data_IF_413312232099
#
_entry.id   IF_413312232099
#
_cell.length_a   1.000
_cell.length_b   1.000
_cell.length_c   1.000
_cell.angle_alpha   90.00
_cell.angle_beta   90.00
_cell.angle_gamma   90.00
#
_symmetry.space_group_name_H-M   'P 1'
#
loop_
_entity.id
_entity.type
_entity.pdbx_description
1 polymer ?
#
# COMPACT_ATOMS: atom_id res chain seq x y z
N UNK A 1 3.51 -3.61 13.95
CA UNK A 1 4.04 -4.62 13.03
C UNK A 1 5.58 -4.06 13.09
N UNK A 2 6.07 -2.61 13.16
CA UNK A 2 7.83 -2.07 13.49
C UNK A 2 8.51 -2.92 14.35
N UNK A 3 7.75 -2.70 15.47
CA UNK A 3 7.84 -2.98 16.89
C UNK A 3 8.03 -4.38 17.56
N UNK A 4 6.87 -5.37 16.90
CA UNK A 4 6.51 -6.58 17.74
C UNK A 4 7.57 -7.60 16.49
N UNK A 5 7.52 -6.77 15.03
CA UNK A 5 7.91 -8.13 14.01
C UNK A 5 9.23 -7.35 13.48
N UNK A 6 10.07 -6.07 14.14
CA UNK A 6 10.78 -5.83 13.08
C UNK A 6 10.97 -6.11 11.65
N UNK A 7 9.46 -5.47 11.37
CA UNK A 7 8.64 -5.29 9.22
C UNK A 7 9.49 -3.64 9.11
N UNK A 8 10.45 -4.23 8.06
CA UNK A 8 10.95 -2.79 7.16
C UNK A 8 10.10 -1.93 6.64
N UNK A 9 8.51 -2.40 6.10
CA UNK A 9 7.72 -2.04 5.37
C UNK A 9 6.25 -2.61 5.47
N UNK A 10 5.18 -2.02 5.10
CA UNK A 10 4.05 -2.90 5.36
C UNK A 10 3.29 -2.55 3.67
N UNK A 11 2.76 -3.69 2.97
CA UNK A 11 2.60 -3.51 1.35
C UNK A 11 0.94 -3.55 1.71
N UNK A 12 0.46 -3.14 0.51
CA UNK A 12 -0.96 -3.62 0.09
C UNK A 12 -0.97 -3.61 -1.59
N UNK A 13 -2.36 -4.05 -1.60
CA UNK A 13 -3.01 -4.06 -3.29
C UNK A 13 -4.00 -3.26 -3.14
N UNK A 14 -4.19 -2.18 -4.34
CA UNK A 14 -5.88 -1.50 -4.01
C UNK A 14 -6.19 -1.28 -5.59
N UNK A 15 -7.45 -1.74 -6.17
CA UNK A 15 -7.86 -1.08 -7.34
C UNK A 15 -7.73 0.37 -7.56
N UNK A 16 -7.37 0.09 -8.78
CA UNK A 16 -6.67 1.60 -9.54
C UNK A 16 -7.86 2.64 -9.98
N UNK A 17 -9.24 2.06 -9.83
CA UNK A 17 -10.48 2.96 -9.54
C UNK A 17 -11.08 3.21 -8.31
N UNK A 18 -10.01 2.66 -7.33
CA UNK A 18 -10.96 2.87 -5.82
C UNK A 18 -9.97 4.03 -5.02
N UNK A 19 -10.90 5.46 -5.89
CA UNK A 19 -10.32 6.78 -5.53
C UNK A 19 -10.44 7.02 -3.96
N UNK A 20 -11.45 6.30 -3.36
CA UNK A 20 -11.33 6.76 -1.88
C UNK A 20 -10.50 5.89 -1.05
N UNK A 21 -10.29 4.71 -1.65
CA UNK A 21 -8.85 3.90 -1.04
C UNK A 21 -7.80 4.24 -1.28
N UNK A 22 -7.66 5.45 -2.31
CA UNK A 22 -6.02 5.58 -2.66
C UNK A 22 -5.85 7.00 -1.91
N UNK A 23 -7.38 7.48 -2.15
CA UNK A 23 -7.10 9.17 -0.62
C UNK A 23 -6.54 8.69 0.42
N UNK A 24 -7.36 7.56 1.28
CA UNK A 24 -6.57 6.71 2.52
C UNK A 24 -5.10 6.48 2.40
N UNK A 25 -5.32 5.80 1.61
CA UNK A 25 -3.11 5.41 1.49
C UNK A 25 -2.39 6.39 1.04
N UNK A 26 -2.60 6.72 -0.16
CA UNK A 26 -1.60 7.62 -0.46
C UNK A 26 -1.35 9.08 0.10
N UNK A 27 -2.90 9.72 0.77
CA UNK A 27 -2.59 10.70 0.90
C UNK A 27 -2.66 11.26 2.44
N UNK A 28 -3.64 10.61 3.53
CA UNK A 28 -3.67 10.33 4.82
C UNK A 28 -2.50 9.60 5.73
N UNK A 29 -2.20 7.75 4.96
CA UNK A 29 -1.70 6.99 5.61
C UNK A 29 0.16 7.14 5.19
N UNK A 30 0.03 7.75 3.98
CA UNK A 30 2.19 7.68 3.41
C UNK A 30 2.09 6.93 2.75
N UNK A 31 1.01 5.81 1.78
CA UNK A 31 1.66 4.88 1.26
C UNK A 31 2.32 5.54 0.15
N UNK A 32 3.45 4.36 -1.15
CA UNK A 32 3.44 5.04 -2.12
C UNK A 32 3.28 3.60 -2.83
N UNK A 33 3.07 4.32 -4.37
CA UNK A 33 3.01 3.61 -5.73
C UNK A 33 4.28 2.73 -6.05
N UNK A 34 4.37 1.10 -5.75
CA UNK A 34 5.41 0.75 -5.79
C UNK A 34 5.41 -0.11 -7.04
N UNK A 35 4.63 -0.86 -7.19
CA UNK A 35 4.29 -1.30 -8.54
C UNK A 35 2.68 -1.23 -9.59
N UNK A 36 2.12 -1.07 -10.72
CA UNK A 36 1.28 -1.60 -11.19
C UNK A 36 1.30 -2.70 -11.22
N UNK A 37 -0.15 -3.40 -11.39
CA UNK A 37 -0.72 -4.94 -11.33
C UNK A 37 -1.56 -5.35 -12.51
N UNK A 38 -0.87 -5.16 -13.92
CA UNK A 38 -2.38 -5.66 -14.76
C UNK A 38 -2.77 -6.76 -14.28
N UNK A 39 -4.60 -6.67 -14.45
CA UNK A 39 -5.18 -7.48 -14.58
C UNK A 39 -5.11 -8.22 -12.65
N UNK A 40 -4.74 -7.85 -12.30
CA UNK A 40 -4.63 -8.12 -10.54
C UNK A 40 -6.08 -8.98 -10.13
N UNK A 41 -7.24 -8.15 -10.81
CA UNK A 41 -8.47 -8.08 -9.91
C UNK A 41 -9.60 -9.52 -11.02
N UNK A 42 -10.01 -10.46 -9.99
CA UNK A 42 -10.90 -11.29 -11.02
C UNK A 42 -11.43 -10.64 -12.70
N UNK A 43 -12.11 -9.33 -12.51
CA UNK A 43 -12.37 -8.64 -13.44
C UNK A 43 -11.73 -8.13 -14.17
N UNK A 44 -10.78 -8.10 -14.27
CA UNK A 44 -9.42 -7.95 -15.18
C UNK A 44 -8.95 -6.66 -14.73
N UNK A 45 -9.43 -5.74 -13.62
CA UNK A 45 -9.04 -4.56 -13.21
C UNK A 45 -7.81 -4.47 -12.75
N UNK A 46 -6.96 -3.67 -12.96
CA UNK A 46 -5.66 -3.56 -12.18
C UNK A 46 -5.88 -3.07 -11.05
N UNK A 47 -4.65 -3.46 -10.20
CA UNK A 47 -4.11 -2.99 -9.23
C UNK A 47 -3.34 -2.40 -8.88
N UNK A 48 -2.75 -1.20 -8.17
CA UNK A 48 -1.59 -0.61 -7.60
C UNK A 48 -1.03 -1.24 -6.51
N UNK A 49 -0.12 -1.80 -6.00
CA UNK A 49 0.92 -2.59 -5.19
C UNK A 49 1.45 -1.14 -4.98
N UNK A 50 0.83 -0.89 -3.49
CA UNK A 50 1.59 0.06 -2.30
C UNK A 50 2.42 -0.33 -1.33
N UNK A 51 3.34 0.40 -0.86
CA UNK A 51 4.18 0.53 0.48
C UNK A 51 4.63 1.71 1.12
N UNK A 52 4.21 1.21 2.44
CA UNK A 52 4.38 2.01 3.38
C UNK A 52 5.97 2.01 3.97
N UNK A 53 6.87 2.91 4.00
CA UNK A 53 8.38 2.05 4.66
C UNK A 53 7.86 2.27 6.37
N UNK A 54 8.39 1.27 7.18
CA UNK A 54 8.39 1.11 8.78
C UNK A 54 9.51 1.57 9.28
N UNK A 55 9.55 2.70 9.72
CA UNK A 55 11.00 3.34 10.42
C UNK A 55 10.22 2.71 12.27
N UNK A 56 11.34 1.95 12.86
CA UNK A 56 11.04 1.51 13.98
C UNK A 56 11.12 2.74 14.90
N UNK A 57 10.24 3.35 15.43
CA UNK A 57 10.00 4.51 16.69
C UNK A 57 11.15 4.22 17.80
N UNK A 58 11.89 4.76 17.71
CA UNK A 58 12.40 5.40 18.46
C UNK A 58 11.52 5.72 20.18
N UNK A 59 11.29 4.86 20.86
CA UNK A 59 10.64 5.33 21.91
C UNK A 59 11.39 5.09 23.07
#
# INVERSE_FOLDING_TARGET
>A
MATAYRAAFCSLHVRKSNRAALGLYRDTLGFEVHKVEAGYYADGEDALAMRLTLSPRDD
#
